data_IF_303625171975
#
_entry.id   IF_303625171975
#
_cell.length_a   1.000
_cell.length_b   1.000
_cell.length_c   1.000
_cell.angle_alpha   90.00
_cell.angle_beta   90.00
_cell.angle_gamma   90.00
#
_symmetry.space_group_name_H-M   'P 1'
#
loop_
_entity.id
_entity.type
_entity.pdbx_description
1 polymer ?
#
# COMPACT_ATOMS: atom_id res chain seq x y z
N UNK A 1 27.75 11.04 1.95
CA UNK A 1 26.32 11.35 1.21
C UNK A 1 25.40 9.64 2.07
N UNK A 2 24.75 10.67 2.41
CA UNK A 2 23.53 9.81 2.77
C UNK A 2 22.21 9.62 2.05
N UNK A 3 21.38 8.45 1.59
CA UNK A 3 20.38 8.37 0.95
C UNK A 3 18.99 7.87 1.36
N UNK A 4 18.41 8.18 1.08
CA UNK A 4 16.69 7.13 1.62
C UNK A 4 16.15 7.18 0.25
N UNK A 5 15.74 5.67 0.36
CA UNK A 5 15.47 5.38 -1.09
C UNK A 5 13.83 4.41 -0.53
N UNK A 6 12.68 5.20 -1.40
CA UNK A 6 11.54 4.50 -0.71
C UNK A 6 11.36 3.45 -2.49
N UNK A 7 11.05 2.77 -1.80
CA UNK A 7 10.36 1.41 -2.37
C UNK A 7 8.64 1.30 -2.53
N UNK A 8 8.21 1.44 -3.25
CA UNK A 8 6.32 1.48 -3.44
C UNK A 8 6.18 -0.39 -3.12
N UNK A 9 5.00 -0.34 -2.51
CA UNK A 9 4.09 -1.95 -2.16
C UNK A 9 2.80 -1.55 -2.59
N UNK A 10 2.18 -1.26 -3.81
CA UNK A 10 1.05 -0.48 -4.28
C UNK A 10 1.17 0.53 -4.44
N UNK A 11 1.34 0.82 -5.75
CA UNK A 11 1.38 2.40 -5.99
C UNK A 11 -0.38 2.70 -6.33
N UNK A 12 -0.78 4.15 -6.72
CA UNK A 12 -2.12 4.63 -6.41
C UNK A 12 -2.90 3.95 -7.57
N UNK A 13 -1.74 4.48 -8.96
CA UNK A 13 -2.97 4.21 -10.18
C UNK A 13 -3.02 2.86 -10.13
N UNK A 14 -1.85 2.16 -10.32
CA UNK A 14 -1.28 0.89 -10.86
C UNK A 14 -1.23 -0.62 -10.34
N UNK A 15 -1.26 -0.05 -8.93
CA UNK A 15 -0.78 -1.25 -7.80
C UNK A 15 0.49 -1.83 -8.10
N UNK A 16 1.53 -1.13 -8.57
CA UNK A 16 2.51 -1.08 -8.76
C UNK A 16 3.33 -1.98 -7.87
N UNK A 17 3.62 -2.64 -8.07
CA UNK A 17 5.38 -3.17 -6.13
C UNK A 17 6.70 -3.20 -6.99
N UNK A 18 7.34 -2.40 -6.25
CA UNK A 18 9.13 -2.23 -6.59
C UNK A 18 9.61 -3.57 -5.99
N UNK A 19 10.68 -3.87 -6.96
CA UNK A 19 12.05 -4.61 -6.33
C UNK A 19 12.72 -3.81 -5.03
N UNK A 20 12.70 -3.60 -3.79
CA UNK A 20 13.71 -3.38 -3.07
C UNK A 20 15.28 -3.63 -3.52
N UNK A 21 15.44 -4.93 -4.38
CA UNK A 21 16.77 -5.57 -4.35
C UNK A 21 17.17 -4.84 -5.33
N UNK A 22 16.88 -4.18 -6.17
CA UNK A 22 17.36 -3.12 -7.14
C UNK A 22 17.52 -2.12 -7.19
N UNK A 23 17.22 -1.05 -6.07
CA UNK A 23 17.54 0.05 -5.23
C UNK A 23 18.95 -0.43 -4.76
N UNK A 24 18.63 -1.18 -3.42
CA UNK A 24 19.95 -1.74 -2.65
C UNK A 24 21.16 -2.33 -3.54
N UNK A 25 21.06 -2.93 -5.06
CA UNK A 25 22.48 -3.29 -5.19
C UNK A 25 22.80 -2.13 -5.99
N UNK A 26 21.89 -1.35 -6.37
CA UNK A 26 22.74 0.24 -7.44
C UNK A 26 23.26 1.07 -5.83
N UNK A 27 22.73 1.31 -5.33
CA UNK A 27 23.40 2.06 -3.97
C UNK A 27 24.60 1.18 -3.50
N UNK A 28 24.60 0.04 -3.26
CA UNK A 28 25.90 -0.79 -2.51
C UNK A 28 26.72 -0.61 -3.66
N UNK A 29 26.58 -0.83 -4.54
CA UNK A 29 27.97 -0.92 -6.09
C UNK A 29 28.23 0.50 -5.90
N UNK A 30 28.02 1.65 -5.37
CA UNK A 30 28.07 2.60 -5.53
C UNK A 30 28.61 3.33 -4.09
N UNK A 31 28.91 2.12 -3.07
CA UNK A 31 29.66 2.24 -1.78
C UNK A 31 28.67 3.90 -1.19
N UNK A 32 27.20 3.91 -1.40
CA UNK A 32 26.55 4.93 -0.33
C UNK A 32 26.02 4.13 0.58
N UNK A 33 26.02 4.72 1.44
CA UNK A 33 25.27 4.83 2.79
C UNK A 33 23.68 5.33 2.72
N UNK A 34 22.76 4.23 2.95
CA UNK A 34 21.50 4.54 2.49
C UNK A 34 20.72 3.99 4.12
N UNK A 35 19.20 4.58 3.72
CA UNK A 35 18.02 3.79 4.44
C UNK A 35 16.71 3.51 3.73
N UNK A 36 16.72 2.14 3.11
CA UNK A 36 15.68 2.00 2.69
C UNK A 36 13.88 1.46 3.29
N UNK A 37 13.09 2.59 3.25
CA UNK A 37 11.80 2.81 3.22
C UNK A 37 10.45 1.80 2.44
N UNK A 38 9.84 1.40 2.94
CA UNK A 38 8.53 0.65 2.13
C UNK A 38 6.86 1.60 2.19
N UNK A 39 6.90 2.01 1.03
CA UNK A 39 6.16 2.47 1.21
C UNK A 39 4.67 2.37 1.01
N UNK A 40 4.16 1.22 2.07
CA UNK A 40 3.07 0.02 1.92
C UNK A 40 1.81 0.59 2.11
N UNK A 41 1.80 1.66 2.17
CA UNK A 41 0.35 2.51 2.68
C UNK A 41 -0.67 2.03 2.11
N UNK A 42 -0.60 1.69 0.51
CA UNK A 42 -1.97 0.49 -0.07
C UNK A 42 -1.55 -1.02 0.02
N UNK A 43 -0.27 -1.45 0.03
CA UNK A 43 -0.09 -3.11 -0.45
C UNK A 43 -0.02 -3.43 0.54
N UNK A 44 0.38 -2.96 1.94
CA UNK A 44 0.67 -3.16 2.80
C UNK A 44 -0.18 -4.19 3.76
N UNK A 45 -0.96 -4.07 3.64
CA UNK A 45 -2.18 -5.24 3.87
C UNK A 45 -2.64 -5.98 2.86
N UNK A 46 -2.42 -6.19 1.74
CA UNK A 46 -2.58 -6.76 0.64
C UNK A 46 -1.67 -7.79 0.08
N UNK A 47 0.02 -7.40 -0.10
CA UNK A 47 1.10 -8.16 -1.03
C UNK A 47 1.75 -8.90 -0.02
N UNK A 48 2.00 -8.67 1.02
CA UNK A 48 2.60 -9.86 1.95
C UNK A 48 1.76 -10.67 2.23
N UNK A 49 0.57 -11.14 2.38
CA UNK A 49 -1.11 -11.98 2.63
C UNK A 49 -0.93 -12.51 1.27
N UNK A 50 -0.79 -11.80 -0.30
CA UNK A 50 -1.00 -12.55 -1.39
C UNK A 50 0.79 -13.66 -2.03
N UNK A 51 1.36 -12.86 -1.41
CA UNK A 51 2.68 -13.22 -2.39
C UNK A 51 3.60 -13.73 -0.79
N UNK A 52 3.26 -14.76 -0.30
CA UNK A 52 3.78 -15.19 0.90
C UNK A 52 5.45 -15.54 0.64
N UNK A 53 5.86 -15.22 -0.17
CA UNK A 53 7.35 -15.63 -0.54
C UNK A 53 8.18 -14.72 -0.93
N UNK A 54 7.15 -13.55 -0.72
CA UNK A 54 7.74 -11.85 -0.44
C UNK A 54 8.69 -11.64 0.13
N UNK A 55 10.38 -10.91 0.53
CA UNK A 55 11.17 -10.53 0.78
C UNK A 55 10.96 -8.81 1.75
N UNK A 56 9.95 -8.33 1.10
CA UNK A 56 9.45 -7.24 1.44
C UNK A 56 8.63 -6.92 2.71
N UNK A 57 9.64 -7.19 3.72
CA UNK A 57 9.13 -7.23 5.16
C UNK A 57 10.36 -6.84 5.47
N UNK A 58 10.57 -6.59 7.19
CA UNK A 58 11.31 -7.25 8.29
C UNK A 58 12.56 -8.49 7.87
N UNK A 59 12.33 -9.79 7.72
CA UNK A 59 13.19 -10.87 7.20
C UNK A 59 14.00 -10.10 6.11
N UNK A 60 13.88 -9.37 5.24
CA UNK A 60 15.22 -8.55 4.85
C UNK A 60 15.33 -7.79 5.60
N UNK A 61 16.71 -7.51 6.02
CA UNK A 61 17.68 -6.77 6.96
C UNK A 61 17.81 -5.68 6.16
N UNK A 62 17.91 -5.09 4.71
CA UNK A 62 17.98 -4.26 4.17
C UNK A 62 16.78 -3.09 4.48
N UNK A 63 15.75 -3.38 4.60
CA UNK A 63 14.60 -2.62 4.90
C UNK A 63 14.74 -1.90 6.80
N UNK A 64 14.81 -0.53 6.21
CA UNK A 64 15.07 0.37 7.43
C UNK A 64 13.56 0.58 8.07
N UNK A 65 12.44 0.32 7.73
CA UNK A 65 11.36 0.81 7.64
C UNK A 65 10.29 1.00 6.61
N UNK A 66 8.80 0.93 7.14
CA UNK A 66 7.39 0.38 6.25
C UNK A 66 6.43 1.47 7.05
N UNK A 67 6.09 2.35 5.76
CA UNK A 67 4.53 2.56 6.32
C UNK A 67 3.40 1.99 5.55
N UNK A 68 2.18 1.95 6.26
CA UNK A 68 1.10 0.82 6.30
C UNK A 68 0.12 2.00 6.43
N UNK A 69 -1.09 2.11 5.55
CA UNK A 69 -2.20 3.13 5.69
C UNK A 69 -3.10 1.86 6.28
N UNK A 70 -4.06 1.86 7.80
CA UNK A 70 -5.03 1.13 8.16
C UNK A 70 -6.31 1.46 7.45
N UNK A 71 -6.62 2.86 6.96
CA UNK A 71 -7.33 3.72 6.65
C UNK A 71 -7.83 3.31 5.25
N UNK A 72 -6.73 2.42 4.64
CA UNK A 72 -6.77 2.26 3.00
C UNK A 72 -7.27 0.92 2.91
N UNK A 73 -6.99 -0.60 3.02
CA UNK A 73 -7.27 -2.10 3.13
C UNK A 73 -7.61 -2.26 4.30
N UNK A 74 -7.40 -1.94 5.41
CA UNK A 74 -7.96 -2.82 7.02
C UNK A 74 -9.01 -1.98 6.71
N UNK A 75 -9.26 -1.05 6.19
CA UNK A 75 -10.99 0.19 6.42
C UNK A 75 -11.09 0.26 7.77
N UNK A 76 -9.89 0.97 8.22
CA UNK A 76 -10.21 1.70 9.78
C UNK A 76 -10.64 3.25 9.41
N UNK A 77 -10.95 3.91 10.23
CA UNK A 77 -11.07 5.40 10.40
C UNK A 77 -10.36 6.08 9.62
N UNK A 78 -10.51 7.17 8.52
CA UNK A 78 -9.54 8.14 8.04
C UNK A 78 -8.34 8.78 9.20
N UNK A 79 -7.41 8.53 8.78
CA UNK A 79 -6.28 9.41 9.12
C UNK A 79 -4.96 8.58 10.36
N UNK A 80 -5.57 6.90 10.10
CA UNK A 80 -4.73 5.83 10.39
C UNK A 80 -3.29 5.44 9.43
N UNK A 81 -2.28 6.15 10.13
CA UNK A 81 -1.10 5.76 9.21
C UNK A 81 -0.32 4.98 10.32
N UNK A 82 0.06 3.61 9.78
CA UNK A 82 0.69 2.72 11.23
C UNK A 82 2.67 2.78 10.31
N UNK A 83 3.30 3.54 11.34
CA UNK A 83 4.80 3.47 10.87
C UNK A 83 5.62 2.66 11.61
N UNK A 84 6.20 1.47 11.25
CA UNK A 84 7.38 0.85 11.56
C UNK A 84 8.39 0.50 11.33
N UNK A 85 9.24 0.82 11.81
CA UNK A 85 11.16 0.98 11.72
C UNK A 85 11.43 -0.18 12.85
N UNK A 86 12.73 -0.59 12.08
CA UNK A 86 13.45 -1.17 13.40
C UNK A 86 14.32 -0.21 14.42
N UNK A 87 14.47 -1.40 15.67
CA UNK A 87 14.71 -0.69 16.88
C UNK A 87 16.17 0.29 16.76
N UNK A 88 16.15 1.01 17.33
CA UNK A 88 17.18 2.21 17.48
C UNK A 88 17.07 3.24 16.36
N UNK A 89 16.24 3.13 15.40
CA UNK A 89 15.46 4.06 13.98
C UNK A 89 14.77 5.23 14.82
N UNK A 90 13.40 4.78 15.88
CA UNK A 90 12.53 5.82 16.37
C UNK A 90 13.41 6.90 17.11
N UNK A 91 14.41 6.71 17.71
CA UNK A 91 14.86 7.92 18.49
C UNK A 91 15.60 9.23 17.89
N UNK A 92 15.86 8.95 15.93
CA UNK A 92 15.97 9.70 15.40
C UNK A 92 15.32 11.13 15.24
N UNK A 93 13.70 10.77 15.10
CA UNK A 93 12.89 11.64 15.20
C UNK A 93 12.12 12.01 16.74
N UNK A 94 12.62 12.20 17.80
CA UNK A 94 11.95 12.06 19.11
C UNK A 94 12.46 13.72 18.88
N UNK A 95 11.10 14.48 19.46
CA UNK A 95 11.15 16.24 19.62
C UNK A 95 11.13 16.21 20.81
N UNK A 96 12.45 17.03 21.62
CA UNK A 96 12.32 16.74 22.66
C UNK A 96 10.67 17.50 23.49
N UNK A 97 10.72 17.36 24.66
CA UNK A 97 9.37 16.90 25.80
C UNK A 97 8.83 18.13 25.11
N UNK A 98 7.54 18.47 24.92
CA UNK A 98 6.40 19.50 25.35
C UNK A 98 6.65 19.56 26.96
N UNK A 99 6.24 20.67 27.46
CA UNK A 99 6.87 20.98 28.98
C UNK A 99 5.13 20.50 29.31
N UNK A 100 4.25 20.59 28.78
CA UNK A 100 2.86 19.89 29.51
C UNK A 100 2.45 18.92 28.92
N UNK A 101 3.11 17.78 28.59
CA UNK A 101 2.67 16.59 28.10
C UNK A 101 4.14 15.68 28.49
N UNK A 102 3.48 14.74 29.89
CA UNK A 102 4.25 13.51 30.22
C UNK A 102 4.57 12.31 29.05
N UNK A 103 5.70 12.35 28.08
CA UNK A 103 5.93 11.47 26.89
C UNK A 103 6.83 11.90 25.89
N UNK A 104 6.91 11.34 25.33
CA UNK A 104 7.77 11.50 23.63
C UNK A 104 6.68 11.76 22.75
N UNK A 105 7.31 12.66 21.74
CA UNK A 105 6.65 12.74 20.92
C UNK A 105 6.95 12.30 19.55
N UNK A 106 6.19 11.09 19.11
CA UNK A 106 7.83 10.58 18.19
C UNK A 106 7.07 11.13 16.83
N UNK A 107 6.32 11.87 15.84
CA UNK A 107 5.44 12.54 15.51
C UNK A 107 5.44 13.95 14.77
N UNK A 108 5.25 14.12 13.69
CA UNK A 108 5.64 15.68 13.55
C UNK A 108 3.61 16.33 13.47
N UNK A 109 2.93 15.35 13.92
CA UNK A 109 1.48 15.53 14.14
C UNK A 109 1.42 15.65 15.63
N UNK A 110 0.62 16.60 15.82
CA UNK A 110 0.45 16.89 17.63
C UNK A 110 -0.32 16.04 18.28
N UNK A 111 -1.55 15.72 18.76
CA UNK A 111 -2.71 15.53 19.32
C UNK A 111 -3.40 14.70 18.21
N UNK A 112 -3.60 13.39 18.25
CA UNK A 112 -3.71 12.36 17.93
C UNK A 112 -5.65 11.63 18.08
N UNK A 113 -6.32 10.88 17.63
CA UNK A 113 -7.25 10.07 18.42
C UNK A 113 -6.61 9.08 18.70
N UNK A 114 -6.67 8.59 20.19
CA UNK A 114 -6.69 7.42 20.68
C UNK A 114 -7.70 6.04 20.37
N UNK A 115 -8.74 7.14 19.85
CA UNK A 115 -10.29 5.96 19.86
C UNK A 115 -9.37 5.25 18.16
N UNK A 116 -8.88 6.04 17.13
CA UNK A 116 -8.36 5.54 15.96
C UNK A 116 -7.37 3.97 16.40
N UNK A 117 -6.33 4.32 17.44
CA UNK A 117 -5.58 3.16 17.82
C UNK A 117 -6.04 1.89 18.23
N UNK A 118 -7.72 2.18 18.79
CA UNK A 118 -8.69 0.96 19.37
C UNK A 118 -9.38 0.52 18.19
N UNK A 119 -9.69 1.24 17.27
CA UNK A 119 -10.55 0.60 15.75
C UNK A 119 -9.47 -0.49 14.96
N UNK A 120 -8.04 0.13 14.47
CA UNK A 120 -7.05 -0.34 14.31
C UNK A 120 -6.76 -1.90 14.95
N UNK A 121 -7.10 -1.83 16.54
CA UNK A 121 -6.85 -3.08 17.31
C UNK A 121 -7.34 -4.31 17.38
N UNK A 122 -8.86 -3.70 17.38
CA UNK A 122 -9.92 -4.08 17.33
C UNK A 122 -10.44 -4.90 15.80
N UNK A 123 -9.85 -4.22 14.72
CA UNK A 123 -10.24 -5.05 13.67
C UNK A 123 -9.07 -5.96 13.10
N UNK A 124 -7.48 -5.86 13.69
CA UNK A 124 -6.54 -6.53 13.88
C UNK A 124 -6.74 -7.95 14.40
N UNK A 125 -7.88 -7.97 15.84
CA UNK A 125 -8.04 -8.62 17.02
C UNK A 125 -9.41 -9.37 16.47
N UNK A 126 -10.21 -8.63 15.54
CA UNK A 126 -10.88 -9.94 15.01
C UNK A 126 -10.88 -10.70 13.80
N UNK A 127 -9.81 -10.60 13.19
CA UNK A 127 -9.24 -11.27 12.02
C UNK A 127 -8.41 -11.89 12.26
N UNK A 128 -7.53 -11.73 12.76
CA UNK A 128 -6.30 -12.20 13.49
C UNK A 128 -4.75 -11.95 11.69
N UNK A 129 -4.36 -12.90 11.62
CA UNK A 129 -3.38 -13.16 10.27
C UNK A 129 -4.17 -14.27 9.74
N UNK A 130 -4.53 -14.98 9.82
CA UNK A 130 -5.16 -15.90 9.35
C UNK A 130 -6.90 -15.38 8.26
N UNK A 131 -7.61 -14.74 9.46
CA UNK A 131 -8.68 -14.09 8.83
C UNK A 131 -8.06 -12.98 7.69
N UNK A 132 -7.73 -12.37 7.70
CA UNK A 132 -7.11 -11.38 7.41
C UNK A 132 -6.59 -12.08 5.61
N UNK A 133 -5.54 -13.02 6.15
CA UNK A 133 -5.57 -14.32 4.36
C UNK A 133 -6.74 -14.03 3.82
N UNK A 134 -7.79 -15.13 4.61
CA UNK A 134 -8.81 -14.96 3.78
C UNK A 134 -9.50 -14.28 3.09
N UNK A 135 -9.54 -12.83 3.94
CA UNK A 135 -10.14 -12.06 3.04
C UNK A 135 -9.14 -11.34 1.83
N UNK A 136 -8.13 -11.76 2.25
CA UNK A 136 -6.88 -10.81 0.83
C UNK A 136 -7.09 -12.05 -0.40
N UNK A 137 -7.19 -13.47 0.37
CA UNK A 137 -7.61 -14.51 -0.78
C UNK A 137 -8.83 -14.48 -1.61
N UNK A 138 -10.10 -14.27 -0.77
CA UNK A 138 -11.55 -13.61 -1.49
C UNK A 138 -11.25 -12.51 -2.66
N UNK A 139 -10.49 -11.21 -2.51
CA UNK A 139 -10.00 -10.02 -3.16
C UNK A 139 -9.84 -10.61 -4.07
N UNK A 140 -8.38 -11.27 -4.34
CA UNK A 140 -7.35 -12.23 -5.04
C UNK A 140 -8.21 -12.79 -6.44
N UNK A 141 -9.12 -13.88 -5.69
CA UNK A 141 -10.22 -14.72 -6.57
C UNK A 141 -11.02 -13.66 -7.44
N UNK A 142 -11.48 -12.74 -6.73
CA UNK A 142 -12.25 -11.98 -7.56
C UNK A 142 -11.90 -11.04 -8.68
N UNK A 143 -10.29 -10.63 -8.20
CA UNK A 143 -9.57 -9.92 -9.12
C UNK A 143 -9.22 -10.66 -10.58
N UNK A 144 -8.52 -12.16 -10.05
CA UNK A 144 -8.65 -12.62 -11.32
C UNK A 144 -9.75 -13.27 -12.11
N UNK A 145 -10.80 -13.47 -11.42
CA UNK A 145 -12.32 -13.52 -12.54
C UNK A 145 -12.10 -11.94 -13.56
N UNK A 146 -12.05 -10.68 -12.66
CA UNK A 146 -12.40 -9.62 -13.26
C UNK A 146 -11.11 -9.69 -14.59
N UNK A 147 -10.29 -10.43 -14.25
CA UNK A 147 -9.00 -10.33 -15.14
C UNK A 147 -9.33 -11.07 -16.73
N UNK A 148 -10.20 -12.66 -16.32
CA UNK A 148 -10.47 -13.36 -16.92
C UNK A 148 -11.65 -13.06 -17.86
N UNK A 149 -12.79 -12.42 -17.45
CA UNK A 149 -13.58 -11.65 -18.00
C UNK A 149 -13.30 -10.84 -19.54
N UNK A 150 -11.81 -10.09 -18.72
CA UNK A 150 -11.20 -8.97 -19.57
C UNK A 150 -10.75 -9.74 -20.63
N UNK A 151 -10.07 -10.56 -20.40
CA UNK A 151 -9.11 -11.56 -21.50
C UNK A 151 -10.52 -12.01 -22.51
N UNK A 152 -11.22 -12.19 -21.92
CA UNK A 152 -12.63 -12.90 -23.03
C UNK A 152 -13.78 -11.63 -23.71
N UNK A 153 -13.16 -10.71 -23.46
CA UNK A 153 -13.85 -9.61 -23.84
C UNK A 153 -12.33 -8.99 -24.95
N UNK A 154 -11.41 -9.20 -24.87
CA UNK A 154 -10.44 -8.64 -25.88
C UNK A 154 -9.79 -7.00 -25.00
N UNK A 155 -10.38 -6.80 -23.80
CA UNK A 155 -9.69 -5.44 -23.60
C UNK A 155 -8.76 -5.08 -22.68
N UNK A 156 -8.03 -4.35 -23.15
CA UNK A 156 -6.70 -4.46 -22.84
C UNK A 156 -6.67 -3.54 -21.18
N UNK A 157 -5.96 -4.08 -20.45
CA UNK A 157 -5.75 -3.97 -19.20
C UNK A 157 -4.05 -3.88 -18.13
N UNK A 158 -3.78 -3.52 -17.29
CA UNK A 158 -2.70 -3.73 -16.45
C UNK A 158 -3.41 -4.31 -15.21
N UNK A 159 -2.31 -5.46 -14.62
CA UNK A 159 -2.50 -5.77 -12.94
C UNK A 159 -1.39 -6.11 -12.60
N UNK A 160 -0.97 -5.29 -11.71
CA UNK A 160 0.30 -6.11 -10.61
C UNK A 160 -0.35 -7.67 -10.19
N UNK A 161 1.05 -8.16 -10.39
CA UNK A 161 0.92 -9.98 -9.43
C UNK A 161 0.77 -9.50 -8.09
N UNK A 162 -0.19 -10.14 -7.57
CA UNK A 162 -0.54 -10.20 -6.22
C UNK A 162 -1.19 -9.12 -5.22
N UNK A 163 -1.67 -8.01 -5.99
CA UNK A 163 -2.66 -6.94 -5.97
C UNK A 163 -3.93 -6.80 -6.62
N UNK A 164 -4.71 -6.41 -5.86
CA UNK A 164 -6.52 -6.07 -5.86
C UNK A 164 -6.33 -4.81 -6.83
N UNK A 165 -5.59 -4.39 -7.60
CA UNK A 165 -6.12 -3.18 -8.53
C UNK A 165 -6.09 -3.36 -9.84
N UNK A 166 -6.90 -3.16 -10.74
CA UNK A 166 -6.68 -3.34 -12.33
C UNK A 166 -7.26 -2.32 -12.66
N UNK A 167 -6.09 -1.70 -13.82
CA UNK A 167 -6.29 -0.60 -14.64
C UNK A 167 -6.23 -1.10 -16.36
N UNK A 168 -7.79 -0.13 -17.11
CA UNK A 168 -8.32 -0.70 -17.79
C UNK A 168 -7.71 0.62 -18.84
N UNK A 169 -7.44 0.54 -19.80
CA UNK A 169 -6.98 1.46 -20.92
C UNK A 169 -8.01 1.88 -21.55
N UNK A 170 -8.11 3.43 -21.62
CA UNK A 170 -9.26 4.01 -21.78
C UNK A 170 -9.89 3.88 -23.05
N UNK A 171 -8.94 3.64 -24.46
CA UNK A 171 -9.13 3.00 -25.76
C UNK A 171 -10.19 2.08 -25.86
N UNK A 172 -10.65 0.62 -24.90
CA UNK A 172 -10.97 -0.11 -24.57
C UNK A 172 -12.21 -0.21 -23.95
N UNK A 173 -12.58 0.92 -23.39
CA UNK A 173 -13.79 1.10 -22.82
C UNK A 173 -14.64 2.59 -22.68
N UNK A 174 -15.82 2.32 -23.77
CA UNK A 174 -16.36 3.99 -23.97
C UNK A 174 -16.76 4.23 -22.35
N UNK A 175 -16.29 6.18 -22.35
CA UNK A 175 -16.42 6.77 -21.52
C UNK A 175 -17.77 6.81 -21.01
N UNK A 176 -19.00 6.65 -21.44
CA UNK A 176 -20.36 6.78 -20.99
C UNK A 176 -20.30 5.47 -19.89
N UNK A 177 -19.59 4.41 -19.88
CA UNK A 177 -19.36 3.03 -18.94
C UNK A 177 -18.56 3.18 -17.84
N UNK A 178 -17.17 4.04 -18.21
CA UNK A 178 -16.63 4.49 -16.78
C UNK A 178 -17.23 5.68 -16.38
N UNK A 179 -17.79 6.33 -16.82
CA UNK A 179 -18.82 7.69 -15.84
C UNK A 179 -20.03 6.56 -15.44
N UNK A 180 -20.23 5.73 -15.75
CA UNK A 180 -22.06 5.41 -15.37
C UNK A 180 -21.11 4.31 -13.94
N UNK A 181 -20.19 3.70 -13.69
CA UNK A 181 -19.52 3.23 -12.79
C UNK A 181 -18.90 3.41 -12.07
N UNK A 182 -18.41 4.86 -12.00
CA UNK A 182 -17.30 5.88 -10.68
C UNK A 182 -16.09 5.23 -11.23
N UNK A 183 -15.95 5.00 -12.51
CA UNK A 183 -14.23 4.41 -12.65
C UNK A 183 -13.35 5.32 -12.69
N UNK A 184 -12.20 5.12 -12.17
CA UNK A 184 -10.79 6.37 -11.44
C UNK A 184 -10.14 6.71 -12.64
N UNK A 185 -10.03 7.89 -12.74
CA UNK A 185 -9.15 8.01 -14.42
C UNK A 185 -8.32 8.39 -13.58
N UNK A 186 -6.89 8.36 -14.44
CA UNK A 186 -5.17 8.32 -14.34
C UNK A 186 -5.47 9.65 -14.24
N UNK A 187 -5.96 10.77 -14.78
CA UNK A 187 -6.30 11.92 -15.35
C UNK A 187 -7.83 12.59 -15.24
N UNK A 188 -8.02 13.90 -15.21
CA UNK A 188 -9.38 14.44 -15.08
C UNK A 188 -9.17 15.20 -16.57
N UNK A 189 -8.86 15.08 -17.78
CA UNK A 189 -8.76 15.99 -18.87
C UNK A 189 -9.11 15.11 -20.02
N UNK A 190 -8.81 15.67 -21.23
CA UNK A 190 -8.79 14.24 -22.48
C UNK A 190 -7.53 13.43 -22.68
N UNK A 191 -6.33 13.68 -22.11
CA UNK A 191 -5.64 12.91 -22.49
C UNK A 191 -5.26 11.57 -21.32
N UNK A 192 -6.53 11.08 -20.31
CA UNK A 192 -6.64 10.44 -19.61
C UNK A 192 -6.44 8.93 -20.46
N UNK A 193 -5.28 8.06 -19.91
CA UNK A 193 -4.86 6.92 -20.51
C UNK A 193 -5.64 5.34 -20.36
N UNK A 194 -5.84 6.02 -19.06
CA UNK A 194 -6.11 4.81 -17.82
C UNK A 194 -7.65 4.97 -16.63
N UNK A 195 -8.54 4.08 -16.24
CA UNK A 195 -9.09 3.70 -15.39
C UNK A 195 -8.66 2.99 -14.64
N UNK A 196 -8.73 3.19 -13.19
CA UNK A 196 -8.71 1.93 -12.37
C UNK A 196 -10.10 1.50 -11.73
N UNK A 197 -9.88 0.33 -11.61
CA UNK A 197 -10.68 -0.82 -10.81
C UNK A 197 -10.23 -1.24 -9.51
N UNK A 198 -10.15 -0.93 -8.23
CA UNK A 198 -9.96 -1.05 -7.15
C UNK A 198 -11.04 -2.39 -6.76
N UNK A 199 -10.70 -3.80 -6.11
CA UNK A 199 -11.61 -5.07 -5.89
C UNK A 199 -11.42 -4.78 -4.51
N UNK A 200 -12.64 -4.20 -3.76
CA UNK A 200 -12.72 -4.33 -2.24
C UNK A 200 -13.76 -5.25 -2.01
N UNK A 201 -14.39 -5.24 -0.69
CA UNK A 201 -15.28 -6.39 -0.14
C UNK A 201 -16.99 -5.46 -0.83
N UNK A 202 -16.87 -4.54 -0.85
CA UNK A 202 -18.10 -4.10 -1.09
C UNK A 202 -18.10 -4.02 -3.44
N UNK A 203 -17.17 -4.30 -3.46
CA UNK A 203 -17.13 -4.03 -5.34
C UNK A 203 -17.59 -5.63 -5.69
N UNK A 204 -18.59 -5.91 -6.38
CA UNK A 204 -19.37 -6.84 -6.44
C UNK A 204 -19.34 -7.23 -8.41
#
# INVERSE_FOLDING_TARGET
>A
KYFIAVSNMGTTMFGSVDNPDDYTSALEKHNVTYRLHIDGAYGGFVYPFSNQKSNINFSNPKISSITIDAHKMLQAPYGTGVFVCRKGLIENVLTKEAEYVEGMDLTLCGSRSGANAVAVWMILFTYGAYGWFEKVSILQMRTQFLCNELDHLNIKYFREPFMNIVTIHSESIPEKIAEKYDLVPQQHNENNKWYKIVLMDHVE
#
